data_IF_932110309444
#
_entry.id   IF_932110309444
#
_cell.length_a   1.000
_cell.length_b   1.000
_cell.length_c   1.000
_cell.angle_alpha   90.00
_cell.angle_beta   90.00
_cell.angle_gamma   90.00
#
_symmetry.space_group_name_H-M   'P 1'
#
loop_
_entity.id
_entity.type
_entity.pdbx_description
1 polymer ?
#
# COMPACT_ATOMS: atom_id res chain seq x y z
N UNK A 1 8.96 -9.27 7.90
CA UNK A 1 9.45 -7.88 8.27
C UNK A 1 8.80 -6.51 7.99
N UNK A 2 8.96 -5.59 8.77
CA UNK A 2 8.36 -4.49 8.32
C UNK A 2 8.75 -3.64 7.01
N UNK A 3 7.87 -3.02 6.48
CA UNK A 3 8.58 -3.02 4.93
C UNK A 3 8.33 -1.65 5.23
N UNK A 4 8.96 -0.44 3.98
CA UNK A 4 9.22 1.07 4.22
C UNK A 4 7.85 1.46 3.46
N UNK A 5 7.61 2.65 3.52
CA UNK A 5 6.10 3.37 2.57
C UNK A 5 6.68 3.08 1.14
N UNK A 6 7.65 3.89 0.73
CA UNK A 6 8.11 3.55 -0.57
C UNK A 6 8.17 1.95 -1.35
N UNK A 7 8.69 0.87 -0.50
CA UNK A 7 8.65 -0.51 -0.80
C UNK A 7 7.30 -0.93 -1.28
N UNK A 8 5.90 -0.17 -0.25
CA UNK A 8 4.82 -1.17 -0.19
C UNK A 8 3.92 0.16 -1.61
N UNK A 9 4.30 1.13 -1.45
CA UNK A 9 3.95 1.49 -2.78
C UNK A 9 4.25 0.85 -4.14
N UNK A 10 5.43 1.00 -4.21
CA UNK A 10 5.83 0.18 -5.39
C UNK A 10 5.23 -1.41 -5.67
N UNK A 11 5.32 -2.08 -4.56
CA UNK A 11 4.61 -3.43 -4.75
C UNK A 11 3.04 -2.99 -5.03
N UNK A 12 2.25 -1.69 -4.18
CA UNK A 12 0.95 -2.14 -4.53
C UNK A 12 0.94 -1.96 -6.43
N UNK A 13 1.73 -0.74 -6.77
CA UNK A 13 1.74 -0.18 -7.87
C UNK A 13 1.77 -1.36 -9.04
N UNK A 14 2.78 -2.82 -8.46
CA UNK A 14 2.94 -3.70 -9.39
C UNK A 14 1.60 -4.88 -9.18
N UNK A 15 0.69 -4.53 -8.60
CA UNK A 15 -0.88 -5.11 -8.18
C UNK A 15 -1.71 -3.98 -9.11
N UNK A 16 -1.45 -3.26 -9.91
CA UNK A 16 -2.22 -2.66 -10.34
C UNK A 16 -2.90 -1.71 -9.67
N UNK A 17 -2.57 -0.72 -8.78
CA UNK A 17 -2.83 0.19 -8.04
C UNK A 17 -2.44 1.06 -8.73
N UNK A 18 -3.18 2.62 -9.04
CA UNK A 18 -2.60 3.45 -9.29
C UNK A 18 -2.37 4.67 -8.45
N UNK A 19 -1.84 5.79 -8.08
CA UNK A 19 -2.37 6.94 -6.97
C UNK A 19 -3.33 8.11 -7.78
N UNK A 20 -4.35 7.88 -7.12
CA UNK A 20 -5.42 8.54 -7.56
C UNK A 20 -5.28 9.86 -6.75
N UNK A 21 -4.58 10.52 -5.77
CA UNK A 21 -4.77 11.44 -4.97
C UNK A 21 -3.50 11.51 -3.87
N UNK A 22 -2.55 12.64 -3.87
CA UNK A 22 -1.63 13.08 -2.79
C UNK A 22 -2.32 14.21 -2.01
N UNK A 23 -2.10 14.03 -0.33
CA UNK A 23 -2.34 14.91 0.37
C UNK A 23 -1.19 14.71 1.12
N UNK A 24 0.07 16.35 1.19
CA UNK A 24 1.29 15.67 2.08
C UNK A 24 1.73 14.40 2.16
N UNK A 25 2.23 13.73 2.90
CA UNK A 25 2.52 12.15 2.85
C UNK A 25 1.69 11.66 2.17
N UNK A 26 0.29 11.34 2.49
CA UNK A 26 -0.87 10.36 2.40
C UNK A 26 -1.20 10.35 0.91
N UNK A 27 -1.14 9.39 0.69
CA UNK A 27 -0.81 8.36 -0.90
C UNK A 27 -2.70 7.89 -1.16
N UNK A 28 -3.48 8.16 -1.66
CA UNK A 28 -4.48 7.60 -1.81
C UNK A 28 -4.82 6.63 -3.04
N UNK A 29 -4.50 4.93 -3.03
CA UNK A 29 -4.16 4.54 -4.13
C UNK A 29 -5.52 3.50 -4.46
N UNK A 30 -6.16 3.35 -5.93
CA UNK A 30 -7.12 3.07 -6.18
C UNK A 30 -6.13 2.02 -7.25
N UNK A 31 -7.08 1.18 -7.30
CA UNK A 31 -7.28 0.11 -8.52
C UNK A 31 -8.36 0.24 -9.25
N UNK A 32 -8.03 -0.33 -10.78
CA UNK A 32 -9.77 -0.60 -11.61
C UNK A 32 -10.97 -1.61 -11.00
N UNK A 33 -10.79 -1.85 -10.36
CA UNK A 33 -11.87 -3.23 -9.59
C UNK A 33 -11.95 -1.82 -9.20
N UNK A 34 -12.27 -1.01 -7.99
CA UNK A 34 -12.77 -0.77 -7.11
C UNK A 34 -12.03 -0.44 -6.21
N UNK A 35 -10.92 -1.35 -5.32
CA UNK A 35 -10.61 -1.17 -4.23
C UNK A 35 -9.63 -0.06 -4.38
N UNK A 36 -9.60 0.12 -2.97
CA UNK A 36 -8.59 1.59 -2.40
C UNK A 36 -7.79 0.77 -1.37
N UNK A 37 -6.65 1.72 -0.94
CA UNK A 37 -5.56 1.93 0.21
C UNK A 37 -5.06 2.95 0.20
N UNK A 38 -4.41 3.02 1.50
CA UNK A 38 -3.81 4.41 1.86
C UNK A 38 -2.25 3.82 2.31
N UNK A 39 -1.37 4.82 2.02
CA UNK A 39 -0.25 4.54 2.00
C UNK A 39 0.21 5.82 2.40
N UNK A 40 0.86 5.99 4.24
CA UNK A 40 1.46 6.65 4.17
C UNK A 40 3.53 7.01 4.43
N UNK A 41 3.51 8.25 3.40
CA UNK A 41 4.81 8.46 2.55
C UNK A 41 5.80 8.81 3.64
N UNK A 42 6.10 8.40 4.92
CA UNK A 42 7.11 8.80 5.73
C UNK A 42 8.13 8.40 5.61
N UNK A 43 9.42 8.42 6.26
CA UNK A 43 10.59 7.63 6.19
C UNK A 43 10.30 6.23 7.86
N UNK A 44 10.62 5.44 7.33
CA UNK A 44 10.74 4.44 8.55
C UNK A 44 9.69 3.44 7.75
N UNK A 45 9.13 2.54 9.00
CA UNK A 45 8.95 0.97 9.08
C UNK A 45 6.92 0.99 9.32
N UNK A 46 6.40 1.05 8.01
CA UNK A 46 5.38 0.66 8.45
C UNK A 46 4.96 -0.01 9.30
N UNK A 47 4.06 0.75 10.43
CA UNK A 47 3.70 -0.47 11.65
C UNK A 47 2.77 -1.51 11.30
N UNK A 48 3.02 -2.33 12.26
CA UNK A 48 2.50 -4.06 11.67
C UNK A 48 0.43 -3.82 11.43
N UNK A 49 0.01 -2.67 12.21
CA UNK A 49 -1.53 -2.50 12.05
C UNK A 49 -1.44 -1.45 11.18
N UNK A 50 -0.96 -1.06 10.72
CA UNK A 50 -1.12 -0.09 9.35
C UNK A 50 -0.67 -1.02 8.03
N UNK A 51 0.17 -1.84 8.26
CA UNK A 51 0.15 -2.85 6.97
C UNK A 51 -0.62 -4.25 6.99
N UNK A 52 -1.32 -4.26 7.81
CA UNK A 52 -2.69 -5.23 7.76
C UNK A 52 -4.17 -4.39 7.07
N UNK A 53 -3.88 -3.33 7.92
CA UNK A 53 -5.21 -2.60 6.60
C UNK A 53 -4.57 -2.30 5.43
N UNK A 54 -3.47 -1.98 5.22
CA UNK A 54 -3.27 -1.73 3.63
C UNK A 54 -3.70 -3.30 2.87
N UNK A 55 -3.63 -4.35 3.74
CA UNK A 55 -3.53 -5.92 3.06
C UNK A 55 -5.24 -6.19 3.13
N UNK A 56 -5.53 -6.07 3.90
CA UNK A 56 -7.29 -6.21 4.21
C UNK A 56 -7.86 -5.09 2.67
N UNK A 57 -7.45 -4.14 3.05
CA UNK A 57 -8.35 -3.08 2.03
C UNK A 57 -7.56 -2.87 0.55
N UNK A 58 -6.36 -3.70 0.23
CA UNK A 58 -6.06 -4.00 -1.20
C UNK A 58 -6.84 -5.18 -1.69
N UNK A 59 -7.11 -6.40 -0.85
CA UNK A 59 -7.86 -7.45 -0.79
C UNK A 59 -6.48 -8.21 -1.40
N UNK A 60 -5.20 -7.97 -0.80
CA UNK A 60 -3.85 -9.23 -1.19
C UNK A 60 -3.50 -10.01 0.15
N UNK A 61 -3.39 -10.64 0.19
CA UNK A 61 -2.50 -11.68 1.04
C UNK A 61 -1.22 -11.16 1.60
N UNK A 62 -0.52 -11.83 2.85
CA UNK A 62 0.98 -11.49 2.83
C UNK A 62 1.58 -11.57 2.04
N UNK A 63 1.52 -13.15 1.48
CA UNK A 63 2.36 -13.82 0.88
C UNK A 63 2.22 -13.20 -1.18
N UNK A 64 1.18 -12.84 -1.71
CA UNK A 64 1.15 -12.03 -2.37
C UNK A 64 1.67 -10.48 -2.59
N UNK A 65 1.49 -10.42 -1.16
CA UNK A 65 2.32 -8.94 -1.33
C UNK A 65 3.95 -8.81 -1.47
N UNK A 66 4.23 -9.99 -0.53
CA UNK A 66 5.58 -10.52 -0.29
C UNK A 66 6.32 -10.68 -1.68
N UNK A 67 5.56 -11.29 -2.72
CA UNK A 67 5.92 -11.69 -4.25
C UNK A 67 5.83 -10.81 -5.15
N UNK A 68 5.33 -9.09 -4.54
CA UNK A 68 5.60 -8.00 -5.30
C UNK A 68 6.75 -7.50 -5.43
#
# INVERSE_FOLDING_TARGET
MPYKAREALAKLQRAGFVVKRQSGSHAVLRHANGRQTYVAMHPGDIPTGTFRSILKQSGLTEEEFRNL
#
